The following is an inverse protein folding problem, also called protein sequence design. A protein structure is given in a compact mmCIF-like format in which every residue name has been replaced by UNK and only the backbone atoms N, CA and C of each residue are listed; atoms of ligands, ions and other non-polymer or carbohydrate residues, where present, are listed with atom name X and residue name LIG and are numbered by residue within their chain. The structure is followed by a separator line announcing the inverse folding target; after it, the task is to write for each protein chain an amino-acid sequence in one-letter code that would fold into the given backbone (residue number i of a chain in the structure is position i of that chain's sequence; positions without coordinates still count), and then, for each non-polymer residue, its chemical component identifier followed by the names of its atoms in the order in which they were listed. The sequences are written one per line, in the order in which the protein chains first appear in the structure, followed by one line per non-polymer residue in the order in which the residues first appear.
data_IF_148214864721
#
_entry.id   IF_148214864721
#
_cell.length_a   1.000
_cell.length_b   1.000
_cell.length_c   1.000
_cell.angle_alpha   90.00
_cell.angle_beta   90.00
_cell.angle_gamma   90.00
#
_symmetry.space_group_name_H-M   'P 1'
#
loop_
_entity.id
_entity.type
_entity.pdbx_description
1 polymer ?
#
# COMPACT_ATOMS: atom_id res chain seq x y z
N UNK A 1 -31.23 3.51 3.93
CA UNK A 1 -31.48 1.78 3.17
C UNK A 1 -30.84 1.42 3.77
N UNK A 2 -31.19 -0.16 4.14
CA UNK A 2 -30.51 -1.09 4.80
C UNK A 2 -29.66 -1.90 3.80
N UNK A 3 -28.49 -2.13 3.41
CA UNK A 3 -27.60 -2.84 3.09
C UNK A 3 -26.72 -3.75 3.80
N UNK A 4 -27.18 -5.14 3.54
CA UNK A 4 -26.35 -6.03 3.54
C UNK A 4 -25.20 -6.39 3.00
N UNK A 5 -23.60 -6.57 4.26
CA UNK A 5 -22.52 -6.58 3.36
C UNK A 5 -21.91 -7.52 4.24
N UNK A 6 -21.04 -7.99 3.77
CA UNK A 6 -20.55 -9.50 3.95
C UNK A 6 -18.67 -8.94 4.42
N UNK A 7 -17.92 -9.26 5.66
CA UNK A 7 -16.82 -8.91 6.04
C UNK A 7 -16.10 -9.80 5.59
N UNK A 8 -14.76 -9.83 4.42
CA UNK A 8 -14.00 -10.94 4.05
C UNK A 8 -12.72 -10.40 4.57
N UNK A 9 -12.04 -10.67 4.81
CA UNK A 9 -10.55 -10.18 5.16
C UNK A 9 -9.52 -10.93 3.93
N UNK A 10 -8.91 -9.87 3.24
CA UNK A 10 -8.18 -9.92 1.96
C UNK A 10 -7.20 -10.98 2.30
N UNK A 11 -6.37 -11.46 3.69
CA UNK A 11 -5.33 -12.13 4.06
C UNK A 11 -5.92 -13.54 4.32
N UNK A 12 -7.47 -13.80 5.24
CA UNK A 12 -7.56 -14.72 6.09
C UNK A 12 -8.30 -16.10 5.47
N UNK A 13 -7.89 -15.99 4.01
CA UNK A 13 -8.80 -16.96 3.19
C UNK A 13 -7.25 -17.99 2.30
N UNK A 14 -7.18 -18.95 3.15
CA UNK A 14 -6.02 -19.77 2.71
C UNK A 14 -5.72 -20.25 1.14
N UNK A 15 -4.84 -19.48 0.43
CA UNK A 15 -4.61 -19.68 -0.97
C UNK A 15 -4.33 -20.74 -1.38
N UNK A 16 -4.41 -21.61 -2.72
CA UNK A 16 -3.32 -22.68 -3.06
C UNK A 16 -1.94 -21.75 -3.36
N UNK A 17 -1.43 -21.74 -2.49
CA UNK A 17 -0.64 -21.36 -2.67
C UNK A 17 0.60 -21.45 -3.70
N UNK A 18 1.19 -20.38 -4.44
CA UNK A 18 2.09 -20.71 -5.95
C UNK A 18 1.93 -20.02 -7.05
N UNK A 19 0.35 -19.08 -7.22
CA UNK A 19 0.20 -18.94 -8.85
C UNK A 19 -0.58 -17.14 -8.76
N UNK A 20 -0.57 -16.52 -7.33
CA UNK A 20 -0.39 -15.43 -7.29
C UNK A 20 -1.32 -14.58 -8.51
N UNK A 21 -2.76 -15.05 -8.36
CA UNK A 21 -4.02 -14.75 -9.15
C UNK A 21 -5.30 -13.78 -7.80
N UNK A 22 -4.70 -13.25 -7.35
CA UNK A 22 -5.15 -12.08 -6.74
C UNK A 22 -6.58 -11.73 -7.13
N UNK A 23 -6.52 -10.98 -8.02
CA UNK A 23 -7.32 -10.20 -9.30
C UNK A 23 -8.81 -11.29 -9.38
N UNK A 24 -8.10 -12.32 -9.68
CA UNK A 24 -9.00 -13.74 -10.14
C UNK A 24 -10.16 -14.35 -8.78
N UNK A 25 -9.03 -14.24 -8.03
CA UNK A 25 -9.63 -14.63 -6.14
C UNK A 25 -11.09 -13.29 -6.03
N UNK A 26 -10.81 -11.84 -6.17
CA UNK A 26 -11.64 -11.06 -5.91
C UNK A 26 -12.57 -10.56 -6.88
N UNK A 27 -12.23 -10.84 -7.82
CA UNK A 27 -13.23 -11.02 -8.93
C UNK A 27 -14.54 -12.00 -8.83
N UNK A 28 -13.78 -13.30 -8.56
CA UNK A 28 -14.61 -14.32 -8.02
C UNK A 28 -15.74 -14.21 -6.43
N UNK A 29 -14.91 -13.19 -5.88
CA UNK A 29 -15.49 -13.19 -4.37
C UNK A 29 -16.88 -12.09 -4.82
N UNK A 30 -16.44 -11.08 -5.78
CA UNK A 30 -17.52 -9.94 -6.06
C UNK A 30 -18.66 -10.88 -6.61
N UNK A 31 -18.43 -12.32 -7.54
CA UNK A 31 -18.87 -12.94 -8.39
C UNK A 31 -20.28 -13.63 -7.16
N UNK A 32 -19.37 -13.81 -6.29
CA UNK A 32 -20.35 -14.35 -5.00
C UNK A 32 -21.29 -13.65 -4.58
N UNK A 33 -20.68 -12.25 -3.72
CA UNK A 33 -21.61 -11.72 -3.33
C UNK A 33 -22.65 -11.51 -3.98
N UNK A 34 -22.24 -11.05 -5.21
CA UNK A 34 -23.93 -10.87 -6.22
C UNK A 34 -24.44 -11.84 -6.25
N UNK A 35 -24.21 -13.62 -6.13
CA UNK A 35 -25.09 -14.26 -6.28
C UNK A 35 -26.01 -14.40 -5.21
N UNK A 36 -25.03 -14.09 -3.91
CA UNK A 36 -25.60 -14.13 -2.61
C UNK A 36 -27.07 -12.69 -2.30
N UNK A 37 -27.20 -12.00 -3.71
CA UNK A 37 -27.99 -10.82 -3.68
C UNK A 37 -27.38 -9.73 -2.40
N UNK A 38 -25.91 -9.41 -2.34
CA UNK A 38 -25.25 -8.80 -1.59
C UNK A 38 -24.96 -7.23 -2.20
N UNK A 39 -24.67 -6.42 -1.65
CA UNK A 39 -24.69 -5.08 -2.27
C UNK A 39 -23.55 -4.35 -1.76
N UNK A 40 -22.47 -4.47 -0.80
CA UNK A 40 -21.94 -4.50 -0.12
C UNK A 40 -20.74 -5.37 -0.22
N UNK A 41 -19.42 -4.62 0.40
CA UNK A 41 -17.79 -6.12 -0.09
C UNK A 41 -17.45 -4.91 1.12
N UNK A 42 -17.23 -5.88 2.13
CA UNK A 42 -16.39 -4.89 3.63
C UNK A 42 -15.15 -5.54 2.95
N UNK A 43 -14.14 -4.70 2.83
CA UNK A 43 -12.95 -5.07 3.11
C UNK A 43 -12.15 -4.80 4.22
N UNK A 44 -11.16 -5.58 4.64
CA UNK A 44 -9.57 -5.15 5.57
C UNK A 44 -8.26 -5.15 4.86
N UNK A 45 -7.67 -3.90 5.70
CA UNK A 45 -5.81 -4.39 4.65
C UNK A 45 -5.48 -4.50 3.57
N UNK A 46 -6.01 -2.86 2.66
CA UNK A 46 -5.57 -2.21 1.42
C UNK A 46 -4.15 -1.40 1.60
N UNK A 47 -3.45 -1.20 3.00
CA UNK A 47 -2.68 -0.54 3.49
C UNK A 47 -1.73 -1.43 4.06
N UNK A 48 -0.42 -1.05 4.39
CA UNK A 48 0.32 -1.50 4.78
C UNK A 48 0.37 -1.37 6.53
N UNK A 49 0.04 -2.08 7.00
CA UNK A 49 0.00 -2.07 8.97
C UNK A 49 1.12 -2.53 9.01
N UNK A 50 1.19 -1.94 10.49
CA UNK A 50 2.33 -2.57 11.66
C UNK A 50 1.10 -2.59 12.43
N UNK A 51 1.40 -4.60 12.65
CA UNK A 51 1.04 -4.91 13.49
C UNK A 51 1.72 -4.27 14.88
N UNK A 52 1.05 -4.06 16.31
CA UNK A 52 1.75 -3.89 17.24
C UNK A 52 0.67 -4.14 18.39
N UNK A 53 1.15 -4.68 19.29
CA UNK A 53 0.30 -5.64 20.82
C UNK A 53 -1.06 -4.09 20.86
N UNK A 54 -1.05 -3.44 21.17
CA UNK A 54 -1.80 -2.06 21.37
C UNK A 54 -2.67 -1.85 20.82
N UNK A 55 -2.10 -1.89 19.18
CA UNK A 55 -3.45 -1.22 18.59
C UNK A 55 -2.89 -1.20 16.47
N UNK A 56 -3.52 -1.41 16.04
CA UNK A 56 -3.31 -1.19 14.32
C UNK A 56 -2.98 -0.02 13.96
N UNK A 57 -2.22 0.10 13.64
CA UNK A 57 -1.36 1.54 12.72
C UNK A 57 -0.81 1.00 11.69
N UNK A 58 -1.64 2.76 11.18
CA UNK A 58 -1.16 2.63 9.35
C UNK A 58 -0.09 3.27 9.80
N UNK A 59 0.71 1.92 8.56
CA UNK A 59 2.30 2.61 8.23
C UNK A 59 2.22 3.75 6.91
N UNK A 60 1.52 3.90 6.50
CA UNK A 60 0.89 4.75 5.40
C UNK A 60 -0.21 4.92 5.31
N UNK A 61 -0.90 6.36 5.40
CA UNK A 61 -2.27 6.47 5.24
C UNK A 61 -2.60 6.65 3.84
N UNK A 62 -1.55 6.36 2.65
CA UNK A 62 -2.09 6.49 1.54
C UNK A 62 -1.46 5.37 0.43
N UNK A 63 -0.24 4.54 0.71
CA UNK A 63 0.26 3.53 0.44
C UNK A 63 -0.35 2.17 0.18
N UNK A 64 -1.09 1.38 -0.50
CA UNK A 64 -1.44 0.30 -0.94
C UNK A 64 -0.61 -0.99 0.15
N UNK A 65 -0.84 -2.13 0.06
CA UNK A 65 -0.05 -3.10 0.45
C UNK A 65 0.70 -3.86 -0.74
N UNK A 66 1.87 -3.94 -0.88
CA UNK A 66 2.75 -4.62 -2.11
C UNK A 66 2.22 -6.19 -2.37
N UNK A 67 1.88 -6.60 -0.95
CA UNK A 67 1.17 -7.97 -0.72
C UNK A 67 0.22 -8.47 -1.25
N UNK A 68 -0.61 -7.23 -2.10
CA UNK A 68 -2.25 -7.64 -2.61
C UNK A 68 -1.66 -7.52 -4.37
N UNK A 69 -0.77 -7.46 -4.98
CA UNK A 69 -0.35 -7.38 -6.20
C UNK A 69 -0.29 -8.54 -6.93
N UNK A 70 -1.28 -8.86 -7.71
CA UNK A 70 -1.32 -10.06 -8.46
C UNK A 70 -0.14 -10.57 -9.56
N UNK A 71 0.97 -11.49 -9.34
CA UNK A 71 1.84 -11.94 -10.03
C UNK A 71 1.18 -12.35 -11.21
N UNK A 72 0.15 -12.96 -11.66
CA UNK A 72 -0.01 -13.41 -12.72
C UNK A 72 -0.39 -12.74 -13.71
N UNK A 73 -0.86 -11.12 -13.35
CA UNK A 73 -1.32 -9.86 -14.04
C UNK A 73 0.30 -9.65 -14.71
N UNK A 74 1.22 -9.52 -13.80
CA UNK A 74 2.82 -9.12 -14.39
C UNK A 74 3.66 -10.22 -14.93
N UNK A 75 3.12 -11.18 -15.11
CA UNK A 75 3.32 -12.27 -16.35
C UNK A 75 2.30 -12.03 -17.36
N UNK A 76 1.10 -12.10 -17.37
CA UNK A 76 0.86 -11.61 -18.38
C UNK A 76 1.06 -10.00 -19.49
N UNK A 77 2.00 -9.51 -18.28
CA UNK A 77 1.84 -8.37 -19.11
C UNK A 77 3.70 -8.60 -19.90
N UNK A 78 4.30 -9.24 -19.36
CA UNK A 78 5.47 -9.70 -19.79
C UNK A 78 6.83 -9.25 -18.76
N UNK A 79 6.63 -8.66 -17.87
CA UNK A 79 6.94 -8.03 -16.15
C UNK A 79 8.21 -9.25 -15.83
N UNK A 80 7.12 -10.64 -15.82
CA UNK A 80 7.72 -12.21 -15.39
C UNK A 80 7.23 -12.92 -16.16
N UNK A 81 8.09 -13.68 -15.77
CA UNK A 81 7.96 -15.44 -16.37
C UNK A 81 7.51 -16.16 -14.92
N UNK A 82 5.99 -17.43 -15.65
CA UNK A 82 5.58 -18.30 -14.86
C UNK A 82 6.97 -18.94 -13.82
N UNK A 83 7.71 -19.44 -14.55
CA UNK A 83 9.38 -19.85 -13.96
C UNK A 83 9.83 -19.05 -12.97
N UNK A 84 9.80 -18.25 -13.21
CA UNK A 84 10.13 -17.05 -11.80
C UNK A 84 9.53 -17.00 -10.69
N UNK A 85 8.28 -17.10 -10.48
CA UNK A 85 7.27 -16.79 -9.67
C UNK A 85 7.09 -18.73 -8.78
N UNK A 86 7.57 -19.87 -9.83
CA UNK A 86 7.61 -20.97 -9.48
C UNK A 86 8.71 -20.98 -8.29
N UNK A 87 10.05 -21.08 -9.07
CA UNK A 87 11.36 -20.48 -8.71
C UNK A 87 11.90 -20.15 -7.49
N UNK A 88 10.55 -18.56 -7.03
CA UNK A 88 10.77 -18.21 -6.02
C UNK A 88 10.66 -18.46 -4.57
N UNK A 89 10.46 -19.98 -4.79
CA UNK A 89 10.51 -21.03 -2.81
C UNK A 89 9.98 -20.63 -2.31
N UNK A 90 9.67 -20.07 -1.88
CA UNK A 90 8.68 -19.27 -0.79
C UNK A 90 7.15 -19.45 -0.11
N UNK A 91 6.70 -20.35 -1.38
CA UNK A 91 5.11 -20.95 -1.44
C UNK A 91 5.06 -22.06 -0.49
N UNK A 92 5.42 -22.01 1.33
CA UNK A 92 6.00 -22.61 2.00
C UNK A 92 5.06 -24.00 2.60
N UNK A 93 5.08 -25.57 2.73
CA UNK A 93 4.52 -25.93 2.89
C UNK A 93 4.04 -25.71 4.32
N UNK A 94 2.15 -25.72 4.60
CA UNK A 94 0.86 -24.84 4.76
C UNK A 94 1.32 -24.69 6.43
N UNK A 95 2.50 -25.69 7.13
CA UNK A 95 2.67 -24.97 8.47
C UNK A 95 3.91 -23.97 9.02
N UNK A 96 4.66 -23.43 8.03
CA UNK A 96 5.79 -22.43 7.92
C UNK A 96 5.81 -21.24 7.47
N UNK A 97 4.15 -20.68 7.08
CA UNK A 97 4.12 -19.28 6.47
C UNK A 97 4.48 -18.12 7.31
N UNK A 98 5.20 -17.17 6.84
CA UNK A 98 4.96 -16.13 7.64
C UNK A 98 5.38 -14.62 7.15
N UNK A 99 4.44 -13.83 6.83
CA UNK A 99 4.51 -12.78 6.49
C UNK A 99 5.60 -11.81 6.18
N UNK A 100 6.65 -12.21 6.59
CA UNK A 100 8.22 -11.59 6.49
C UNK A 100 8.84 -12.32 5.11
N UNK A 101 8.10 -13.82 5.06
CA UNK A 101 8.72 -14.79 3.93
C UNK A 101 7.91 -14.19 2.60
N UNK A 102 6.69 -13.70 3.00
CA UNK A 102 5.41 -13.46 1.12
C UNK A 102 6.24 -12.08 0.93
N UNK A 103 6.44 -10.69 2.20
CA UNK A 103 6.57 -9.78 1.70
C UNK A 103 8.50 -9.82 0.98
N UNK A 104 9.18 -10.92 1.34
CA UNK A 104 10.95 -10.66 1.43
C UNK A 104 10.79 -11.37 -0.23
N UNK A 105 9.56 -12.73 -0.73
CA UNK A 105 9.37 -13.09 -1.61
C UNK A 105 8.86 -12.07 -3.09
N UNK A 106 8.24 -11.25 -2.64
CA UNK A 106 7.21 -10.61 -3.33
C UNK A 106 8.15 -9.49 -3.72
N UNK A 107 8.90 -8.63 -3.09
CA UNK A 107 9.88 -8.07 -3.18
C UNK A 107 11.24 -8.13 -4.38
N UNK A 108 11.67 -9.66 -4.28
CA UNK A 108 12.89 -10.00 -5.44
C UNK A 108 12.09 -10.16 -6.23
N UNK A 109 10.69 -10.52 -6.48
CA UNK A 109 10.06 -10.54 -7.84
C UNK A 109 9.42 -9.03 -8.14
N UNK A 110 9.38 -8.13 -7.55
CA UNK A 110 9.20 -6.85 -8.15
C UNK A 110 10.30 -5.91 -8.88
N UNK A 111 11.23 -6.69 -7.65
CA UNK A 111 12.64 -5.95 -8.44
C UNK A 111 12.94 -6.77 -10.24
N UNK A 112 13.02 -7.66 -10.31
CA UNK A 112 12.76 -7.98 -11.70
C UNK A 112 11.89 -7.53 -12.28
N UNK A 113 10.78 -7.64 -11.63
CA UNK A 113 10.00 -7.07 -12.52
C UNK A 113 10.03 -5.60 -13.18
N UNK A 114 10.47 -4.53 -12.22
CA UNK A 114 11.17 -3.18 -12.43
C UNK A 114 12.04 -3.48 -13.23
N UNK A 115 13.23 -4.42 -13.33
CA UNK A 115 14.57 -4.19 -14.64
C UNK A 115 14.19 -4.52 -15.78
N UNK A 116 12.66 -5.07 -15.91
CA UNK A 116 11.86 -4.86 -17.67
C UNK A 116 11.16 -3.60 -17.79
N UNK A 117 10.71 -3.55 -16.29
CA UNK A 117 9.52 -2.00 -16.69
C UNK A 117 10.24 -0.94 -16.92
N UNK A 118 9.72 0.08 -18.58
CA UNK A 118 10.70 1.19 -18.49
C UNK A 118 9.34 2.67 -17.75
N UNK A 119 10.10 3.28 -16.81
CA UNK A 119 10.26 4.77 -16.55
C UNK A 119 9.16 5.51 -17.23
N UNK A 120 9.72 5.61 -18.72
CA UNK A 120 9.31 6.24 -19.25
C UNK A 120 7.99 6.37 -20.00
N UNK A 121 7.19 5.20 -19.97
CA UNK A 121 5.81 4.89 -19.76
C UNK A 121 5.06 6.07 -19.43
N UNK A 122 3.89 6.88 -20.07
CA UNK A 122 3.58 7.94 -19.73
C UNK A 122 2.49 7.72 -18.93
N UNK A 123 1.92 6.87 -18.85
CA UNK A 123 0.73 6.58 -17.88
C UNK A 123 1.08 6.52 -16.28
N UNK A 124 2.69 6.32 -16.29
CA UNK A 124 3.09 5.54 -15.04
C UNK A 124 3.67 7.23 -14.45
N UNK A 125 4.45 8.03 -15.29
CA UNK A 125 4.52 9.19 -15.05
C UNK A 125 3.17 10.20 -14.58
N UNK A 126 2.32 10.33 -15.53
CA UNK A 126 1.11 10.50 -14.87
C UNK A 126 0.91 10.31 -13.54
N UNK A 127 0.85 8.79 -12.95
CA UNK A 127 0.56 8.39 -11.94
C UNK A 127 1.23 9.03 -10.91
N UNK A 128 2.78 9.24 -11.11
CA UNK A 128 3.29 9.82 -9.95
C UNK A 128 3.29 11.12 -10.47
N UNK A 129 2.86 11.97 -10.89
CA UNK A 129 2.82 13.15 -10.80
C UNK A 129 1.60 13.77 -9.88
N UNK A 130 0.22 12.68 -10.21
CA UNK A 130 -1.51 12.39 -9.77
C UNK A 130 -0.91 12.19 -8.16
N UNK A 131 0.03 11.40 -7.95
CA UNK A 131 0.36 10.99 -6.42
C UNK A 131 1.14 11.57 -5.89
N UNK A 132 1.81 12.80 -5.97
CA UNK A 132 3.23 13.66 -5.69
C UNK A 132 3.18 13.70 -4.62
N UNK A 133 2.13 13.87 -3.46
CA UNK A 133 1.42 14.39 -2.39
C UNK A 133 2.43 14.00 -1.80
N UNK A 134 2.01 12.12 -1.77
CA UNK A 134 2.34 11.39 -0.69
C UNK A 134 3.29 10.26 -1.37
N UNK A 135 3.57 9.96 -2.62
CA UNK A 135 4.18 9.24 -3.06
C UNK A 135 5.82 9.41 -3.00
N UNK A 136 6.03 10.93 -3.11
CA UNK A 136 7.55 11.39 -3.14
C UNK A 136 7.94 11.51 -1.92
N UNK A 137 7.34 11.42 -0.61
CA UNK A 137 7.24 10.92 0.68
C UNK A 137 7.36 9.47 1.00
N UNK A 138 6.60 8.71 0.33
CA UNK A 138 6.42 7.42 0.73
C UNK A 138 7.76 6.77 0.07
N UNK A 139 8.02 7.02 -1.48
CA UNK A 139 9.07 6.21 -1.78
C UNK A 139 10.89 6.53 -1.52
N UNK A 140 10.50 7.76 -1.34
CA UNK A 140 12.26 8.05 -0.30
C UNK A 140 12.43 7.74 1.24
N UNK A 141 11.00 7.62 1.75
CA UNK A 141 11.11 6.45 2.97
C UNK A 141 11.48 5.46 3.18
N UNK A 142 10.97 4.63 1.94
CA UNK A 142 11.28 3.32 2.01
C UNK A 142 12.73 3.28 1.44
N UNK A 143 12.89 3.70 0.05
CA UNK A 143 14.33 3.71 -0.05
C UNK A 143 15.46 4.27 0.86
N UNK A 144 14.93 4.99 1.75
CA UNK A 144 15.89 5.38 2.99
C UNK A 144 15.87 4.11 4.37
N UNK A 145 14.78 3.41 4.66
CA UNK A 145 14.54 2.29 5.26
C UNK A 145 15.42 1.04 4.70
N UNK A 146 15.41 0.73 3.67
CA UNK A 146 16.07 -0.57 2.73
C UNK A 146 17.48 -0.27 2.66
N UNK A 147 17.96 1.12 3.13
CA UNK A 147 19.68 0.98 3.44
C UNK A 147 20.39 1.04 4.20
N UNK A 148 18.86 0.94 5.42
CA UNK A 148 19.18 0.93 6.66
C UNK A 148 18.90 -0.47 7.37
N UNK A 149 18.24 -1.56 6.31
CA UNK A 149 18.12 -2.89 6.75
C UNK A 149 16.75 -3.11 7.23
N UNK A 150 15.66 -1.89 7.27
CA UNK A 150 14.28 -2.14 7.95
C UNK A 150 14.48 -1.35 8.94
N UNK A 151 15.70 -0.88 9.52
CA UNK A 151 15.70 0.06 11.07
C UNK A 151 14.56 1.11 10.71
N UNK A 152 13.56 1.53 11.87
CA UNK A 152 12.67 2.62 12.26
C UNK A 152 14.22 3.84 11.94
N UNK A 153 12.90 5.09 11.70
CA UNK A 153 13.95 6.25 10.88
C UNK A 153 14.26 6.89 12.32
N UNK A 154 13.85 6.86 13.34
CA UNK A 154 14.99 7.01 14.60
C UNK A 154 16.24 6.50 14.53
N UNK A 155 16.89 5.62 13.99
CA UNK A 155 18.13 5.78 13.88
C UNK A 155 18.74 5.58 12.64
N UNK A 156 17.97 6.51 12.08
CA UNK A 156 18.25 6.88 10.60
C UNK A 156 19.76 8.24 10.79
N UNK A 157 20.67 8.42 10.13
CA UNK A 157 21.66 9.51 10.43
C UNK A 157 21.16 10.64 10.44
N UNK A 158 21.02 11.91 11.28
CA UNK A 158 20.36 13.10 11.07
C UNK A 158 19.52 13.82 9.90
N UNK A 159 20.83 13.87 8.87
CA UNK A 159 20.62 14.35 7.75
C UNK A 159 18.81 13.98 7.01
N UNK A 160 19.39 12.58 7.55
CA UNK A 160 18.24 11.92 6.21
C UNK A 160 16.79 11.37 7.34
N UNK A 161 16.96 11.80 8.86
CA UNK A 161 16.37 11.74 9.94
C UNK A 161 15.15 12.98 10.01
N UNK A 162 15.66 14.32 10.04
CA UNK A 162 15.44 15.54 9.71
C UNK A 162 15.22 16.11 8.67
N UNK A 163 15.19 15.10 7.70
CA UNK A 163 15.24 15.73 6.29
C UNK A 163 15.83 16.82 5.67
N UNK A 164 16.86 17.07 6.28
CA UNK A 164 17.86 18.45 5.80
C UNK A 164 18.29 18.48 3.96
N UNK A 165 17.77 19.74 3.48
CA UNK A 165 17.96 19.34 1.89
C UNK A 165 18.73 19.04 1.57
N UNK A 166 19.89 19.44 1.66
CA UNK A 166 21.15 18.53 0.74
C UNK A 166 21.45 17.32 1.41
N UNK A 167 21.67 16.98 2.34
CA UNK A 167 20.93 15.35 2.49
C UNK A 167 19.72 14.90 1.82
N UNK A 168 18.78 15.04 1.62
CA UNK A 168 17.92 14.19 0.73
C UNK A 168 17.80 14.51 -0.40
N UNK A 169 18.52 15.82 -1.14
CA UNK A 169 19.19 15.90 -2.33
C UNK A 169 20.23 15.14 -2.85
N UNK A 170 21.27 14.81 -1.77
CA UNK A 170 22.12 13.97 -2.31
C UNK A 170 21.70 12.50 -2.04
N UNK A 171 20.92 12.07 -1.19
CA UNK A 171 20.53 10.86 -1.12
C UNK A 171 19.46 10.08 -2.74
N UNK A 172 18.43 11.30 -3.23
CA UNK A 172 17.54 11.35 -4.39
C UNK A 172 18.49 11.14 -5.44
N UNK A 173 19.56 12.02 -5.81
CA UNK A 173 20.41 11.58 -6.69
C UNK A 173 21.20 10.13 -6.69
N UNK A 174 21.51 9.63 -5.64
CA UNK A 174 21.92 8.59 -5.35
C UNK A 174 21.88 7.13 -5.45
N UNK A 175 20.03 7.12 -4.85
CA UNK A 175 18.98 6.45 -4.54
C UNK A 175 17.87 6.32 -5.56
N UNK A 176 18.20 7.12 -7.40
CA UNK A 176 16.81 7.52 -8.05
C UNK A 176 16.06 6.71 -8.30
N UNK A 177 16.76 4.96 -8.49
CA UNK A 177 16.66 4.00 -9.05
C UNK A 177 15.55 3.35 -8.12
N UNK A 178 15.89 3.22 -6.76
CA UNK A 178 15.41 2.56 -5.64
C UNK A 178 14.12 3.41 -5.24
N UNK A 179 14.29 4.94 -4.96
CA UNK A 179 12.56 5.32 -5.34
C UNK A 179 12.20 5.22 -6.62
N UNK A 180 12.21 4.88 -7.78
CA UNK A 180 11.27 4.80 -8.87
C UNK A 180 10.81 3.51 -8.63
N UNK A 181 11.85 2.39 -8.23
CA UNK A 181 11.08 1.18 -7.66
C UNK A 181 9.61 1.13 -7.01
N UNK A 182 9.90 2.02 -5.91
CA UNK A 182 8.94 1.63 -4.48
C UNK A 182 7.58 2.74 -5.24
N UNK A 183 7.91 3.57 -6.26
CA UNK A 183 7.25 4.34 -7.12
C UNK A 183 6.27 3.36 -8.14
N UNK A 184 7.17 2.71 -8.59
CA UNK A 184 6.54 1.47 -9.36
C UNK A 184 5.46 0.34 -9.11
N UNK A 185 6.14 -0.13 -7.53
CA UNK A 185 4.92 -0.86 -6.57
C UNK A 185 3.72 -0.23 -6.45
N UNK A 186 3.97 1.22 -5.85
CA UNK A 186 2.62 1.88 -5.92
C UNK A 186 1.92 1.81 -7.08
N UNK A 187 2.62 1.98 -7.87
CA UNK A 187 1.61 1.85 -9.31
C UNK A 187 1.34 0.62 -9.80
N UNK A 188 1.71 -0.43 -9.66
CA UNK A 188 1.37 -1.82 -10.06
C UNK A 188 0.13 -1.78 -8.78
N UNK A 189 0.02 -1.66 -7.87
CA UNK A 189 -1.31 -1.60 -6.96
C UNK A 189 -2.40 -0.80 -7.25
N UNK A 190 -2.35 0.44 -7.96
CA UNK A 190 -3.10 1.27 -8.34
C UNK A 190 -3.88 1.11 -9.30
N UNK A 191 -3.38 0.32 -10.44
CA UNK A 191 -3.61 0.02 -11.72
C UNK A 191 -4.57 -1.58 -11.38
N UNK A 192 -3.90 -2.45 -10.85
CA UNK A 192 -4.54 -3.32 -10.50
C UNK A 192 -6.17 -3.54 -9.65
N UNK A 193 -5.94 -2.64 -8.76
CA UNK A 193 -6.72 -2.21 -7.66
C UNK A 193 -8.05 -1.20 -8.05
N UNK A 194 -7.73 -0.52 -8.96
CA UNK A 194 -8.70 0.28 -9.64
C UNK A 194 -9.41 -0.54 -10.77
N UNK A 195 -8.91 -1.69 -11.36
CA UNK A 195 -9.21 -2.93 -12.42
C UNK A 195 -10.32 -3.10 -11.65
N UNK A 196 -10.15 -3.87 -10.09
CA UNK A 196 -11.15 -4.39 -9.59
C UNK A 196 -12.43 -3.95 -8.88
N UNK A 197 -12.04 -2.60 -8.29
CA UNK A 197 -12.56 -1.56 -8.20
C UNK A 197 -13.72 -1.47 -8.94
N UNK A 198 -13.58 -1.31 -10.32
CA UNK A 198 -14.28 -0.89 -11.73
C UNK A 198 -14.66 -1.92 -11.65
N UNK A 199 -14.66 -3.19 -11.95
CA UNK A 199 -14.93 -4.39 -11.75
C UNK A 199 -16.60 -4.50 -10.66
N UNK A 200 -15.79 -4.31 -9.44
CA UNK A 200 -17.08 -4.47 -8.33
C UNK A 200 -18.29 -3.50 -8.70
N UNK A 201 -17.57 -2.29 -9.15
CA UNK A 201 -19.02 -1.51 -9.21
C UNK A 201 -19.87 -1.86 -10.28
N UNK A 202 -19.58 -1.83 -11.68
CA UNK A 202 -20.03 -2.44 -12.88
C UNK A 202 -21.12 -4.03 -12.37
N UNK A 203 -20.71 -4.83 -11.09
CA UNK A 203 -21.32 -5.66 -10.79
C UNK A 203 -22.45 -5.59 -9.82
N UNK A 204 -22.07 -4.09 -9.48
CA UNK A 204 -23.64 -3.56 -8.61
C UNK A 204 -23.24 -3.99 -7.04
N UNK A 205 -21.54 -3.95 -6.55
CA UNK A 205 -21.20 -4.24 -5.29
C UNK A 205 -19.95 -2.96 -5.19
N UNK A 206 -20.89 -2.13 -4.00
CA UNK A 206 -19.80 -1.40 -3.26
C UNK A 206 -18.87 -1.83 -2.44
N UNK A 207 -17.40 -1.31 -2.85
CA UNK A 207 -16.42 -1.63 -1.58
C UNK A 207 -16.73 -0.94 -0.72
N UNK A 208 -16.52 -1.33 0.77
CA UNK A 208 -16.20 -0.54 2.40
C UNK A 208 -15.10 -0.83 2.93
N UNK A 209 -14.85 -0.05 3.65
CA UNK A 209 -13.73 -0.48 4.64
C UNK A 209 -13.28 0.45 6.05
N UNK A 210 -13.26 0.38 6.58
CA UNK A 210 -12.65 1.41 7.96
C UNK A 210 -10.85 1.66 7.76
N UNK A 211 -10.76 2.44 7.67
CA UNK A 211 -9.56 2.89 7.90
C UNK A 211 -9.02 3.86 9.53
N UNK A 212 -7.84 3.34 10.17
CA UNK A 212 -7.29 3.07 11.51
C UNK A 212 -7.41 5.15 11.60
N UNK A 213 -7.83 5.33 12.53
CA UNK A 213 -7.54 6.80 12.64
C UNK A 213 -5.73 7.39 13.38
N UNK A 214 -5.15 5.92 14.20
CA UNK A 214 -3.75 6.62 14.36
C UNK A 214 -2.83 5.72 13.63
N UNK A 215 -1.68 6.65 13.00
CA UNK A 215 -0.58 6.38 12.29
C UNK A 215 0.29 6.16 12.87
N UNK A 216 0.81 5.29 12.95
CA UNK A 216 2.08 4.63 13.19
C UNK A 216 3.27 5.56 13.46
N UNK A 217 3.87 5.37 14.62
CA UNK A 217 5.16 6.33 15.25
C UNK A 217 6.16 6.46 14.13
N UNK A 218 6.81 5.16 13.86
CA UNK A 218 7.32 4.65 12.43
C UNK A 218 7.30 4.80 11.45
N UNK A 219 6.11 5.32 10.96
CA UNK A 219 5.41 4.99 9.93
C UNK A 219 5.72 6.77 8.84
N UNK A 220 5.66 6.41 7.77
CA UNK A 220 6.01 7.68 6.95
C UNK A 220 5.18 8.65 7.16
N UNK A 221 3.88 8.53 7.49
CA UNK A 221 3.42 10.21 7.62
C UNK A 221 3.95 10.83 8.24
N UNK A 222 4.57 10.19 9.73
CA UNK A 222 5.10 11.38 11.23
C UNK A 222 6.12 11.17 10.29
N UNK A 223 7.19 10.06 9.47
CA UNK A 223 8.53 11.45 9.26
C UNK A 223 8.38 12.07 7.99
N UNK A 224 7.70 12.07 6.99
CA UNK A 224 7.39 12.68 6.30
C UNK A 224 6.79 14.21 6.59
N UNK A 225 5.75 14.72 7.80
CA UNK A 225 5.02 15.91 8.08
C UNK A 225 4.85 15.67 9.29
N UNK A 226 5.99 15.61 10.25
CA UNK A 226 6.53 15.65 11.45
C UNK A 226 5.36 16.98 12.37
N UNK A 227 5.49 18.03 11.39
CA UNK A 227 4.39 18.86 12.23
C UNK A 227 3.56 18.64 12.24
N UNK A 228 2.39 17.58 11.71
CA UNK A 228 1.48 17.69 12.12
C UNK A 228 0.93 16.84 13.17
N UNK A 229 2.18 16.28 14.25
CA UNK A 229 2.00 15.40 14.48
C UNK A 229 2.37 15.64 16.00
N UNK A 230 1.54 15.06 17.20
CA UNK A 230 2.67 15.41 18.74
C UNK A 230 3.92 14.70 18.61
N UNK A 231 4.90 15.08 19.43
CA UNK A 231 6.13 14.24 20.08
C UNK A 231 5.76 13.10 21.05
N UNK A 232 5.16 13.37 21.78
CA UNK A 232 4.89 12.43 23.19
C UNK A 232 3.85 11.45 22.78
N UNK A 233 2.54 11.77 21.89
CA UNK A 233 1.55 10.66 22.11
C UNK A 233 1.30 10.80 20.28
N UNK A 234 0.76 9.76 19.73
CA UNK A 234 0.39 9.77 18.35
C UNK A 234 -0.70 10.35 18.06
N UNK A 235 -0.99 11.41 18.63
CA UNK A 235 -2.00 12.55 18.55
C UNK A 235 -1.76 13.55 17.17
N UNK A 236 -2.78 14.04 16.75
CA UNK A 236 -2.60 15.29 15.62
C UNK A 236 -1.89 16.44 16.12
N UNK A 237 -1.37 17.32 15.65
CA UNK A 237 -1.61 18.28 15.96
C UNK A 237 -2.51 19.01 15.01
N UNK A 238 -3.73 19.17 16.06
CA UNK A 238 -4.86 19.89 16.00
C UNK A 238 -4.85 21.16 15.15
N UNK A 239 -4.01 22.25 15.83
CA UNK A 239 -3.66 23.48 15.63
C UNK A 239 -3.12 23.53 13.82
N UNK A 240 -1.84 23.00 13.87
CA UNK A 240 -1.37 23.07 12.74
C UNK A 240 -2.38 22.42 11.43
N UNK A 241 -3.00 21.32 11.90
CA UNK A 241 -4.32 21.15 10.70
C UNK A 241 -4.83 22.15 10.38
N UNK A 242 -5.78 22.71 12.09
CA UNK A 242 -6.14 23.49 11.62
C UNK A 242 -6.07 24.99 10.58
N UNK A 243 -5.00 25.14 10.77
CA UNK A 243 -3.91 26.69 9.91
C UNK A 243 -3.87 26.27 8.54
N UNK A 244 -3.77 25.00 8.03
CA UNK A 244 -3.78 24.39 6.99
C UNK A 244 -4.82 23.88 6.44
N UNK A 245 -5.82 24.08 6.77
CA UNK A 245 -7.25 24.07 6.45
C UNK A 245 -7.58 22.68 6.28
N UNK A 246 -6.86 21.78 7.09
CA UNK A 246 -7.23 20.64 7.13
C UNK A 246 -6.76 20.08 5.98
N UNK A 247 -5.75 20.26 4.84
CA UNK A 247 -5.19 19.77 4.15
C UNK A 247 -4.95 18.23 3.89
N UNK A 248 -3.97 18.14 4.87
CA UNK A 248 -3.42 16.16 5.14
C UNK A 248 -4.90 15.34 5.06
N UNK A 249 -5.54 15.85 6.08
CA UNK A 249 -7.07 15.19 6.31
C UNK A 249 -7.90 14.70 4.76
N UNK A 250 -7.87 16.14 4.08
CA UNK A 250 -8.52 16.30 3.20
C UNK A 250 -8.08 15.37 2.16
N UNK A 251 -6.48 15.36 1.56
CA UNK A 251 -5.77 14.39 1.08
C UNK A 251 -6.37 13.09 1.42
N UNK A 252 -6.08 12.34 2.90
CA UNK A 252 -6.34 11.34 3.24
C UNK A 252 -7.89 10.90 2.48
N UNK A 253 -8.56 11.29 3.03
CA UNK A 253 -10.13 11.06 2.74
C UNK A 253 -10.39 11.25 0.97
N UNK A 254 -9.88 12.12 0.35
CA UNK A 254 -9.51 11.97 -1.29
C UNK A 254 -9.45 10.53 -1.55
N UNK A 255 -8.00 10.29 -1.26
CA UNK A 255 -7.27 9.33 -1.74
C UNK A 255 -8.07 8.20 -1.06
N UNK A 256 -8.55 7.70 0.28
CA UNK A 256 -9.18 6.93 0.53
C UNK A 256 -10.60 6.55 -0.80
N UNK A 257 -11.23 7.72 -0.72
CA UNK A 257 -12.74 7.56 -1.92
C UNK A 257 -11.85 6.98 -3.30
N UNK A 258 -10.60 7.34 -3.73
CA UNK A 258 -10.32 6.33 -5.05
C UNK A 258 -10.29 4.74 -5.08
N UNK A 259 -10.19 4.13 -3.61
CA UNK A 259 -9.75 3.28 -3.20
C UNK A 259 -10.87 2.35 -2.79
N UNK A 260 -11.85 2.94 -1.85
CA UNK A 260 -13.40 2.67 -1.53
C UNK A 260 -14.56 3.59 -2.05
N UNK A 261 -15.58 2.60 -2.26
CA UNK A 261 -16.87 3.75 -2.16
C UNK A 261 -17.33 4.07 -0.69
N UNK A 262 -17.24 3.45 0.26
CA UNK A 262 -17.65 3.90 1.86
C UNK A 262 -16.32 3.80 2.55
N UNK A 263 -16.54 4.83 3.34
CA UNK A 263 -15.49 5.11 4.04
C UNK A 263 -15.05 5.18 5.79
N UNK A 264 -15.46 4.08 6.54
CA UNK A 264 -15.56 4.71 8.01
C UNK A 264 -14.46 4.47 8.71
N UNK A 265 -13.95 5.61 9.79
CA UNK A 265 -12.95 5.76 10.48
C UNK A 265 -13.18 5.53 11.62
N UNK A 266 -11.95 4.32 12.23
CA UNK A 266 -11.62 3.97 13.12
C UNK A 266 -11.27 3.79 14.06
N UNK A 267 -11.77 4.47 15.66
CA UNK A 267 -11.38 5.53 16.55
C UNK A 267 -10.49 4.71 17.45
N UNK A 268 -10.44 3.04 17.52
CA UNK A 268 -10.15 2.22 18.57
C UNK A 268 -9.06 1.87 18.34
#
# INVERSE_FOLDING_TARGET
MRVKGVSLPVFELAFPYGTGTFLEYYCKSVDNLKKMGQKCWEVSVLRPIQEEPSAKQVFSCFAGNPGLIDLQTLIEEDLLTKKECEDSGLWGEEDCFSHEMLYYSRYLLFQKAFERFSCEKKDFQDFVEENRFWLEGYSLFEAIREQHNGQSWNNWVDGLRFKEPKAIQKFQQKCEKEIQFYQFEQYLFDRQWKRLHEYARQEGIQIKSSIPFSVAVDGVDRWYWPELFQVEHPFYDWETHRQTDFTWWKQRMRHSFLLYDEVQIDLI
#
